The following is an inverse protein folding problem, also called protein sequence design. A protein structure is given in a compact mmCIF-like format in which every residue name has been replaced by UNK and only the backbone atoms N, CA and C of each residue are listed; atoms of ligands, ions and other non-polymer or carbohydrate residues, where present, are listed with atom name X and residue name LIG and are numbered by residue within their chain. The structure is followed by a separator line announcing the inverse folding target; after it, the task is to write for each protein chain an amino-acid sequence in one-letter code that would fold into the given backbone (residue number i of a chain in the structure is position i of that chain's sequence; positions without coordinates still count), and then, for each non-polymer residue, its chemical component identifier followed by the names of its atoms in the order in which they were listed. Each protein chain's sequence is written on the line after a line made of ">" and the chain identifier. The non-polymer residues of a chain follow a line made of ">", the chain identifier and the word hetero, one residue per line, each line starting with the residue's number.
data_IF_666381532051
#
_entry.id   IF_666381532051
#
_cell.length_a   1.000
_cell.length_b   1.000
_cell.length_c   1.000
_cell.angle_alpha   90.00
_cell.angle_beta   90.00
_cell.angle_gamma   90.00
#
_symmetry.space_group_name_H-M   'P 1'
#
loop_
_entity.id
_entity.type
_entity.pdbx_description
1 polymer ?
#
# COMPACT_ATOMS: atom_id res chain seq x y z
N UNK A 1 10.89 17.29 18.00
CA UNK A 1 10.73 16.03 18.03
C UNK A 1 9.38 15.99 16.46
N UNK A 2 9.25 15.68 15.83
CA UNK A 2 8.76 15.85 14.48
C UNK A 2 7.73 14.73 14.48
N UNK A 3 6.24 15.18 14.53
CA UNK A 3 5.07 14.70 14.65
C UNK A 3 5.08 13.21 13.94
N UNK A 4 4.24 12.02 14.52
CA UNK A 4 4.14 11.19 13.39
C UNK A 4 3.55 11.19 11.81
N UNK A 5 2.38 12.39 12.33
CA UNK A 5 1.91 12.95 11.07
C UNK A 5 2.54 13.44 10.01
N UNK A 6 3.24 14.12 10.75
CA UNK A 6 4.39 15.15 9.81
C UNK A 6 5.13 14.34 8.92
N UNK A 7 5.66 13.20 9.82
CA UNK A 7 6.73 12.08 8.94
C UNK A 7 5.80 11.32 7.70
N UNK A 8 4.26 10.97 8.17
CA UNK A 8 3.92 10.44 7.13
C UNK A 8 3.03 11.43 5.63
N UNK A 9 3.53 13.07 6.24
CA UNK A 9 3.39 14.10 5.07
C UNK A 9 4.54 14.12 4.36
N UNK A 10 5.07 13.89 5.20
CA UNK A 10 7.07 14.55 4.35
C UNK A 10 6.71 13.01 3.16
N UNK A 11 7.18 11.88 3.49
CA UNK A 11 7.47 11.05 2.85
C UNK A 11 6.33 11.05 1.85
N UNK A 12 4.94 11.14 1.88
CA UNK A 12 4.12 11.49 0.71
C UNK A 12 4.55 12.71 0.14
N UNK A 13 5.01 14.18 0.12
CA UNK A 13 5.34 14.84 -0.29
C UNK A 13 6.50 15.07 -1.27
N UNK A 14 7.65 14.18 -0.67
CA UNK A 14 8.60 13.97 -1.28
C UNK A 14 8.92 13.23 -2.57
N UNK A 15 7.41 12.32 -2.62
CA UNK A 15 7.37 11.10 -3.73
C UNK A 15 6.04 11.87 -4.66
N UNK A 16 5.32 12.48 -4.60
CA UNK A 16 4.34 13.52 -5.09
C UNK A 16 5.58 14.45 -5.77
N UNK A 17 6.36 15.37 -5.02
CA UNK A 17 7.89 16.26 -5.85
C UNK A 17 8.69 15.41 -6.74
N UNK A 18 8.21 14.14 -7.28
CA UNK A 18 8.60 13.47 -8.13
C UNK A 18 7.89 12.15 -9.02
N UNK A 19 6.95 12.96 -9.27
CA UNK A 19 6.05 12.52 -10.12
C UNK A 19 5.28 11.21 -9.93
N UNK A 20 5.35 10.67 -8.44
CA UNK A 20 4.15 9.85 -8.45
C UNK A 20 3.28 9.81 -7.84
N UNK A 21 1.79 9.70 -8.14
CA UNK A 21 0.48 9.57 -7.56
C UNK A 21 0.65 9.33 -6.50
N UNK A 22 -0.19 10.34 -5.16
CA UNK A 22 -0.20 10.27 -3.72
C UNK A 22 -1.88 9.44 -4.16
N UNK A 23 -1.71 7.83 -3.50
CA UNK A 23 -3.08 7.25 -3.88
C UNK A 23 -3.61 7.02 -2.06
N UNK A 24 -4.56 6.32 -2.55
CA UNK A 24 -5.29 6.12 -1.02
C UNK A 24 -5.08 4.98 -0.10
N UNK A 25 -4.45 4.80 0.68
CA UNK A 25 -4.80 3.59 1.69
C UNK A 25 -6.11 2.96 1.06
N UNK A 26 -5.57 1.12 0.41
CA UNK A 26 -6.58 0.30 0.28
C UNK A 26 -7.61 -0.44 1.34
N UNK A 27 -8.55 -1.05 1.49
CA UNK A 27 -8.80 -1.32 2.99
C UNK A 27 -8.10 -2.55 2.95
N UNK A 28 -8.16 -3.13 4.24
CA UNK A 28 -7.65 -4.04 5.07
C UNK A 28 -8.15 -5.14 4.74
N UNK A 29 -9.21 -5.57 3.97
CA UNK A 29 -10.01 -6.95 3.73
C UNK A 29 -9.95 -6.42 1.54
N UNK A 30 -8.86 -7.47 1.51
CA UNK A 30 -8.90 -7.21 -0.24
C UNK A 30 -10.07 -7.61 -0.76
N UNK A 31 -10.51 -6.86 -1.38
CA UNK A 31 -11.39 -7.16 -2.66
C UNK A 31 -11.60 -8.40 -3.44
N UNK A 32 -10.64 -8.36 -4.07
CA UNK A 32 -10.42 -9.26 -5.10
C UNK A 32 -8.80 -10.25 -5.31
N UNK A 33 -8.64 -10.79 -4.16
CA UNK A 33 -7.85 -11.65 -3.50
C UNK A 33 -8.38 -12.62 -2.19
N UNK A 34 -8.67 -13.85 -2.79
CA UNK A 34 -9.62 -15.12 -1.77
C UNK A 34 -7.85 -15.58 -0.67
N UNK A 35 -7.12 -15.57 -1.39
CA UNK A 35 -5.83 -15.68 -0.33
C UNK A 35 -5.16 -15.00 -0.02
N UNK A 36 -5.63 -13.88 0.50
CA UNK A 36 -5.13 -13.23 1.56
C UNK A 36 -6.44 -12.94 2.61
N UNK A 37 -5.81 -12.78 4.05
CA UNK A 37 -6.97 -12.56 4.64
C UNK A 37 -6.65 -11.05 5.52
N UNK A 38 -5.65 -10.66 5.18
CA UNK A 38 -5.74 -9.06 5.04
C UNK A 38 -4.62 -8.37 4.52
N UNK A 39 -4.87 -6.69 4.23
CA UNK A 39 -3.68 -6.38 3.46
C UNK A 39 -2.76 -6.41 4.44
N UNK A 40 -1.36 -6.70 4.37
CA UNK A 40 -0.25 -7.20 4.98
C UNK A 40 0.53 -6.47 4.35
N UNK A 41 0.76 -5.80 3.34
CA UNK A 41 1.84 -4.92 2.46
C UNK A 41 1.65 -3.64 1.55
N UNK A 42 1.80 -2.74 0.96
CA UNK A 42 1.24 -1.17 0.59
C UNK A 42 1.44 -1.95 -1.13
N UNK A 43 1.84 -2.38 -1.31
CA UNK A 43 2.04 -3.27 -2.69
C UNK A 43 0.32 -4.22 -2.93
N UNK A 44 -0.08 -4.84 -2.03
CA UNK A 44 -1.23 -5.92 -2.41
C UNK A 44 -2.51 -4.84 -3.32
N UNK A 45 -2.85 -3.74 -3.51
CA UNK A 45 -3.47 -2.79 -4.14
C UNK A 45 -3.14 -2.74 -5.54
N UNK A 46 -1.96 -3.14 -5.66
CA UNK A 46 -1.15 -2.99 -6.81
C UNK A 46 -0.77 -4.02 -7.42
N UNK A 47 -1.46 -5.37 -6.82
CA UNK A 47 -0.51 -6.65 -7.61
C UNK A 47 -1.07 -6.92 -9.21
N UNK A 48 -2.20 -6.70 -9.52
CA UNK A 48 -2.86 -7.18 -10.72
C UNK A 48 -2.18 -6.21 -11.82
N UNK A 49 -1.63 -4.50 -11.68
CA UNK A 49 -0.42 -3.57 -12.27
C UNK A 49 0.94 -4.46 -12.18
N UNK A 50 1.56 -5.17 -11.48
CA UNK A 50 2.78 -5.36 -11.39
C UNK A 50 2.50 -7.03 -11.90
N UNK A 51 1.45 -7.61 -11.73
CA UNK A 51 1.41 -9.08 -12.74
C UNK A 51 0.99 -9.10 -14.29
N UNK A 52 0.92 -7.66 -14.83
CA UNK A 52 0.12 -7.69 -15.86
C UNK A 52 -0.97 -8.11 -16.43
N UNK A 53 -1.64 -8.53 -15.24
CA UNK A 53 -3.43 -8.67 -15.28
C UNK A 53 -4.40 -7.33 -15.38
N UNK A 54 -3.78 -5.96 -15.02
CA UNK A 54 -4.38 -4.85 -15.48
C UNK A 54 -3.08 -3.90 -15.53
N UNK A 55 -3.47 -2.88 -16.72
CA UNK A 55 -2.92 -1.74 -16.78
C UNK A 55 -2.69 -0.90 -15.97
N UNK A 56 -1.75 -0.05 -15.51
CA UNK A 56 -2.11 1.36 -14.53
C UNK A 56 -2.18 2.53 -15.16
N UNK A 57 -2.77 2.70 -14.45
CA UNK A 57 -3.32 4.72 -14.50
C UNK A 57 -2.18 5.28 -14.44
N UNK A 58 -1.12 5.37 -13.91
CA UNK A 58 0.04 5.65 -13.27
C UNK A 58 0.79 4.80 -13.46
N UNK A 59 2.22 5.24 -13.89
CA UNK A 59 2.98 4.69 -13.67
C UNK A 59 4.38 4.78 -12.07
N UNK A 60 3.86 5.59 -11.99
CA UNK A 60 4.51 5.80 -10.37
C UNK A 60 3.33 6.10 -9.56
N UNK A 61 3.39 5.67 -7.95
CA UNK A 61 2.72 5.76 -7.17
C UNK A 61 3.08 5.90 -5.93
N UNK A 62 2.56 6.49 -4.75
CA UNK A 62 2.85 6.13 -3.98
C UNK A 62 1.85 6.36 -2.43
N UNK A 63 2.01 5.50 -1.44
CA UNK A 63 0.72 5.29 -0.41
C UNK A 63 1.36 5.05 1.11
N UNK A 64 0.49 5.37 1.92
CA UNK A 64 0.64 4.92 2.99
C UNK A 64 -0.01 3.93 3.67
N UNK A 65 0.06 2.63 3.38
CA UNK A 65 -1.10 1.57 3.33
C UNK A 65 -1.04 1.04 4.82
N UNK A 66 -2.46 0.95 5.48
CA UNK A 66 -2.62 0.37 6.75
C UNK A 66 -2.52 -1.21 6.25
N UNK A 67 -1.98 -1.70 7.28
CA UNK A 67 -1.41 -3.13 7.10
C UNK A 67 -1.55 -3.96 8.62
N UNK A 68 -2.32 -5.03 8.20
CA UNK A 68 -2.46 -6.47 9.28
C UNK A 68 -1.61 -7.16 9.03
N UNK A 69 -0.73 -8.20 10.05
CA UNK A 69 0.30 -8.79 10.13
C UNK A 69 0.26 -9.72 10.98
N UNK A 70 -1.17 -10.64 11.10
CA UNK A 70 -1.74 -11.54 11.93
C UNK A 70 -2.50 -12.62 11.09
N UNK A 71 -2.06 -13.64 10.87
CA UNK A 71 -2.30 -14.59 9.70
C UNK A 71 -2.11 -14.98 8.69
N UNK A 72 -1.66 -15.46 8.30
CA UNK A 72 -1.13 -16.09 6.72
C UNK A 72 -0.07 -16.50 6.64
N UNK A 73 0.77 -16.32 5.71
CA UNK A 73 2.31 -15.99 5.42
C UNK A 73 3.15 -15.20 5.93
N UNK A 74 2.57 -13.99 6.71
CA UNK A 74 3.22 -13.30 7.47
C UNK A 74 2.30 -12.89 8.81
N UNK A 75 2.69 -13.40 10.17
CA UNK A 75 1.95 -13.27 10.92
C UNK A 75 3.64 -12.86 12.10
N UNK A 76 3.19 -11.69 12.94
CA UNK A 76 3.98 -11.15 13.65
C UNK A 76 3.50 -11.32 15.53
N UNK A 77 2.09 -12.58 15.34
CA UNK A 77 1.91 -12.22 16.83
C UNK A 77 1.97 -13.67 17.43
N UNK A 78 3.33 -14.59 16.86
CA UNK A 78 3.92 -15.28 17.88
C UNK A 78 5.34 -14.27 18.24
#
# INVERSE_FOLDING_TARGET
>A
MTPLRDIRKQFLGFFDGRDHAVMKSSSLVPDNDPTLLFTNAGMVQFKNYFTGAETPKTLRAATSQKCVRAGGKHNDLD
#
